data_IF_924927595489
#
_entry.id   IF_924927595489
#
_cell.length_a   1.000
_cell.length_b   1.000
_cell.length_c   1.000
_cell.angle_alpha   90.00
_cell.angle_beta   90.00
_cell.angle_gamma   90.00
#
_symmetry.space_group_name_H-M   'P 1'
#
loop_
_entity.id
_entity.type
_entity.pdbx_description
1 polymer ?
#
# COMPACT_ATOMS: atom_id res chain seq x y z
N UNK A 1 24.36 0.91 -13.60
CA UNK A 1 23.82 -0.69 -13.44
C UNK A 1 22.91 -1.46 -14.14
N UNK A 2 23.01 -2.30 -14.47
CA UNK A 2 21.87 -3.23 -14.93
C UNK A 2 21.09 -3.85 -13.96
N UNK A 3 20.15 -4.00 -14.40
CA UNK A 3 19.18 -3.85 -12.88
C UNK A 3 19.35 -5.26 -12.61
N UNK A 4 19.26 -6.25 -13.11
CA UNK A 4 19.89 -7.80 -12.42
C UNK A 4 20.99 -7.55 -11.60
N UNK A 5 22.36 -6.68 -11.62
CA UNK A 5 23.03 -6.90 -10.30
C UNK A 5 22.39 -5.51 -9.02
N UNK A 6 21.27 -5.00 -9.17
CA UNK A 6 20.93 -4.33 -8.01
C UNK A 6 20.82 -5.70 -6.97
N UNK A 7 20.89 -5.18 -5.79
CA UNK A 7 20.73 -5.48 -4.63
C UNK A 7 19.81 -4.17 -3.69
N UNK A 8 18.26 -4.38 -3.89
CA UNK A 8 17.36 -3.62 -3.14
C UNK A 8 16.41 -4.24 -1.60
N UNK A 9 16.92 -2.98 -0.57
CA UNK A 9 16.90 -3.40 0.37
C UNK A 9 15.24 -2.35 0.68
N UNK A 10 14.05 -2.91 1.03
CA UNK A 10 12.85 -2.04 1.87
C UNK A 10 12.94 -1.89 3.16
N UNK A 11 12.65 -1.27 3.95
CA UNK A 11 12.43 -0.89 5.26
C UNK A 11 11.15 0.04 5.54
N UNK A 12 10.07 -1.13 5.76
CA UNK A 12 8.85 -0.35 5.64
C UNK A 12 8.21 -0.33 7.47
N UNK A 13 7.85 0.39 7.38
CA UNK A 13 6.60 0.63 8.77
C UNK A 13 5.59 0.07 8.67
N UNK A 14 4.82 -0.36 7.69
CA UNK A 14 3.56 -0.76 7.30
C UNK A 14 3.16 -2.57 8.06
N UNK A 15 2.60 -2.45 8.94
CA UNK A 15 2.45 -4.10 9.38
C UNK A 15 2.04 -5.37 7.94
N UNK A 16 2.74 -6.34 8.11
CA UNK A 16 2.47 -7.23 7.18
C UNK A 16 1.22 -7.74 7.15
N UNK A 17 0.18 -7.60 6.32
CA UNK A 17 -0.82 -7.86 5.67
C UNK A 17 -2.20 -7.20 6.59
N UNK A 18 -1.94 -5.97 7.06
CA UNK A 18 -3.05 -5.11 7.65
C UNK A 18 -3.51 -3.84 7.21
N UNK A 19 -2.57 -3.37 6.22
CA UNK A 19 -2.71 -2.19 5.30
C UNK A 19 -2.21 -2.26 3.86
N UNK A 20 -2.86 -1.37 2.82
CA UNK A 20 -2.72 -1.52 1.49
C UNK A 20 -1.05 -0.82 1.50
N UNK A 21 -0.68 -0.30 1.92
CA UNK A 21 1.01 0.38 2.11
C UNK A 21 2.37 -0.92 2.28
N UNK A 22 1.46 -2.15 3.18
CA UNK A 22 2.11 -2.88 3.79
C UNK A 22 1.82 -4.25 2.52
N UNK A 23 0.97 -4.51 1.94
CA UNK A 23 1.01 -5.47 0.55
C UNK A 23 1.43 -4.73 -0.29
N UNK A 24 1.49 -3.54 -0.75
CA UNK A 24 1.90 -3.12 -2.09
C UNK A 24 3.82 -3.50 -1.94
N UNK A 25 4.56 -3.23 -1.03
CA UNK A 25 5.88 -3.44 -1.04
C UNK A 25 6.23 -4.84 -0.87
N UNK A 26 4.97 -5.83 -0.39
CA UNK A 26 5.40 -7.09 -0.42
C UNK A 26 5.23 -7.85 -2.31
N UNK A 27 4.44 -7.19 -2.36
CA UNK A 27 3.94 -7.41 -3.89
C UNK A 27 4.94 -7.01 -4.99
N UNK A 28 5.71 -5.70 -4.69
CA UNK A 28 6.71 -5.39 -5.85
C UNK A 28 8.10 -6.04 -5.30
N UNK A 29 8.32 -6.07 -4.05
CA UNK A 29 9.29 -7.59 -3.48
C UNK A 29 9.26 -8.86 -3.97
N UNK A 30 8.51 -9.20 -4.12
CA UNK A 30 8.08 -10.85 -4.80
C UNK A 30 8.19 -10.51 -6.17
N UNK A 31 7.75 -9.25 -6.81
CA UNK A 31 7.98 -9.31 -8.70
C UNK A 31 9.41 -9.28 -9.22
N UNK A 32 10.09 -8.08 -7.84
CA UNK A 32 11.44 -7.91 -8.03
C UNK A 32 12.22 -8.79 -7.79
N UNK A 33 12.23 -9.74 -7.17
CA UNK A 33 13.31 -11.27 -7.13
C UNK A 33 13.69 -11.71 -8.06
N UNK A 34 12.81 -11.83 -9.19
CA UNK A 34 13.19 -12.86 -10.59
C UNK A 34 14.06 -11.55 -11.63
N UNK A 35 14.37 -10.29 -10.92
CA UNK A 35 14.75 -9.33 -12.00
C UNK A 35 15.89 -8.55 -11.34
N UNK A 36 16.32 -8.65 -10.03
CA UNK A 36 17.25 -8.02 -9.36
C UNK A 36 18.05 -9.32 -8.59
N UNK A 37 19.14 -8.78 -8.50
CA UNK A 37 20.30 -10.15 -7.53
C UNK A 37 19.82 -10.45 -6.17
N UNK A 38 19.29 -9.08 -5.56
CA UNK A 38 19.03 -9.53 -4.54
C UNK A 38 17.96 -8.77 -3.73
N UNK A 39 16.60 -8.99 -3.44
CA UNK A 39 15.64 -8.47 -2.53
C UNK A 39 15.51 -8.35 -1.30
N UNK A 40 15.45 -7.90 -0.16
CA UNK A 40 14.64 -7.99 1.12
C UNK A 40 13.87 -6.66 1.59
N UNK A 41 13.27 -7.76 2.69
CA UNK A 41 12.21 -6.08 2.98
C UNK A 41 12.33 -6.52 4.63
N UNK A 42 11.99 -5.75 5.16
CA UNK A 42 12.02 -5.66 6.44
C UNK A 42 10.91 -5.17 6.79
N UNK A 43 10.17 -5.53 7.45
CA UNK A 43 8.69 -5.01 7.46
C UNK A 43 8.08 -5.72 8.85
N UNK A 44 7.53 -5.01 9.50
CA UNK A 44 7.04 -5.26 10.97
C UNK A 44 5.96 -6.85 10.99
N UNK A 45 5.61 -7.48 11.70
CA UNK A 45 4.52 -8.45 11.48
C UNK A 45 4.58 -8.80 12.74
N UNK A 46 2.62 -9.00 13.05
CA UNK A 46 2.31 -9.77 14.09
C UNK A 46 2.75 -11.54 14.72
N UNK A 47 2.26 -11.77 13.30
CA UNK A 47 2.77 -13.88 13.61
C UNK A 47 4.25 -14.08 13.72
N UNK A 48 4.43 -13.36 12.55
CA UNK A 48 6.33 -13.92 12.59
C UNK A 48 7.20 -12.81 12.58
N UNK A 49 7.66 -12.18 14.02
CA UNK A 49 8.38 -11.08 13.73
C UNK A 49 9.59 -11.10 13.05
N UNK A 50 9.92 -10.05 12.20
CA UNK A 50 10.93 -9.88 11.80
C UNK A 50 11.89 -9.74 12.85
N UNK A 51 13.47 -10.28 12.26
CA UNK A 51 14.63 -9.89 13.07
C UNK A 51 14.92 -9.07 13.48
N UNK A 52 14.75 -7.95 12.74
CA UNK A 52 15.02 -6.42 12.89
C UNK A 52 13.76 -6.00 14.17
N UNK A 53 12.67 -6.37 13.97
CA UNK A 53 11.79 -5.90 14.99
C UNK A 53 11.74 -5.94 16.22
N UNK A 54 11.53 -4.57 17.19
CA UNK A 54 11.70 -4.97 18.03
C UNK A 54 10.09 -4.73 18.83
N UNK A 55 9.92 -3.69 20.39
CA UNK A 55 9.27 -3.27 20.89
C UNK A 55 8.56 -2.73 20.17
N UNK A 56 6.43 -2.53 20.48
CA UNK A 56 5.78 -1.99 19.89
C UNK A 56 5.13 -1.40 20.79
N UNK A 57 4.05 -0.17 20.82
CA UNK A 57 2.89 0.02 21.39
C UNK A 57 1.85 0.56 20.04
N UNK A 58 0.41 0.86 20.72
CA UNK A 58 -0.62 0.87 20.13
C UNK A 58 -0.56 2.41 19.49
N UNK A 59 -1.12 2.42 18.19
CA UNK A 59 -1.37 3.56 17.55
C UNK A 59 -2.83 4.69 18.21
N UNK A 60 -2.42 5.73 18.94
CA UNK A 60 -3.76 6.20 19.72
C UNK A 60 -4.88 6.48 18.56
N UNK A 61 -6.54 6.31 18.76
CA UNK A 61 -7.41 6.26 17.83
C UNK A 61 -7.74 5.17 16.85
N UNK A 62 -6.35 4.32 16.84
CA UNK A 62 -6.60 2.92 16.34
C UNK A 62 -5.72 2.01 16.65
N UNK A 63 -6.45 0.73 17.51
CA UNK A 63 -6.17 -0.04 18.00
C UNK A 63 -5.90 -1.16 17.59
N UNK A 64 -6.20 -0.89 15.95
CA UNK A 64 -6.09 -2.59 15.15
C UNK A 64 -4.90 -2.30 14.59
N UNK A 65 -3.88 -1.08 14.40
CA UNK A 65 -2.16 -0.44 14.44
C UNK A 65 -1.36 -0.50 15.50
N UNK A 66 -0.27 -0.64 15.41
CA UNK A 66 0.75 -0.78 15.67
C UNK A 66 1.89 0.10 15.95
N UNK A 67 2.68 0.60 16.08
CA UNK A 67 3.60 1.56 15.64
C UNK A 67 5.13 0.33 16.54
N UNK A 68 5.75 0.22 15.93
CA UNK A 68 6.94 -1.08 16.18
C UNK A 68 8.31 0.29 16.12
N UNK A 69 9.21 -0.44 16.91
CA UNK A 69 10.61 0.14 17.48
C UNK A 69 11.65 -1.27 16.53
N UNK A 70 12.73 -0.09 15.34
CA UNK A 70 13.65 -0.85 14.94
C UNK A 70 14.10 -1.71 15.93
N UNK A 71 15.18 -2.62 16.01
CA UNK A 71 16.46 -3.00 16.26
C UNK A 71 17.49 -2.49 16.00
N UNK A 72 18.05 -1.49 16.05
CA UNK A 72 18.92 -0.75 15.11
C UNK A 72 20.13 -2.05 14.84
N UNK A 73 20.87 -2.76 15.63
CA UNK A 73 21.56 -3.27 15.91
C UNK A 73 21.61 -4.22 14.33
N UNK A 74 20.50 -4.84 14.71
CA UNK A 74 20.15 -5.97 13.78
C UNK A 74 19.56 -5.41 12.05
N UNK A 75 18.66 -4.30 12.03
CA UNK A 75 19.15 -3.88 10.60
C UNK A 75 20.75 -3.44 10.68
N UNK A 76 21.12 -2.56 11.00
CA UNK A 76 22.89 -2.59 10.58
C UNK A 76 23.36 -3.64 10.52
N UNK A 77 23.18 -4.54 11.19
CA UNK A 77 24.01 -6.22 10.37
C UNK A 77 23.67 -6.78 9.09
N UNK A 78 22.30 -6.73 9.19
CA UNK A 78 21.41 -6.82 7.97
C UNK A 78 22.01 -5.89 6.92
N UNK A 79 22.07 -4.57 6.85
CA UNK A 79 22.74 -3.89 5.81
C UNK A 79 24.14 -4.07 5.52
N UNK A 80 24.94 -3.89 6.35
CA UNK A 80 26.65 -4.56 6.22
C UNK A 80 26.63 -6.14 5.11
N UNK A 81 25.89 -7.08 6.07
CA UNK A 81 25.52 -8.25 5.38
C UNK A 81 25.50 -8.05 3.65
N UNK A 82 24.07 -7.81 3.50
CA UNK A 82 23.79 -7.36 2.23
C UNK A 82 23.85 -6.18 1.50
N UNK A 83 24.50 -5.28 1.89
CA UNK A 83 25.36 -4.07 1.38
C UNK A 83 24.46 -3.70 0.02
N UNK A 84 23.41 -3.11 0.42
CA UNK A 84 22.33 -2.71 -0.81
C UNK A 84 22.50 -1.61 -1.49
N UNK A 85 22.43 -1.51 -2.95
CA UNK A 85 23.24 -0.61 -3.73
C UNK A 85 21.86 0.46 -3.72
N UNK A 86 20.67 0.13 -3.18
CA UNK A 86 19.65 1.09 -2.65
C UNK A 86 19.17 0.67 -1.71
N UNK A 87 18.49 1.56 -0.59
CA UNK A 87 17.84 1.56 0.43
C UNK A 87 15.94 2.00 0.04
N UNK A 88 14.96 1.07 -0.01
CA UNK A 88 13.54 2.02 -0.40
C UNK A 88 12.82 2.71 0.99
N UNK A 89 12.36 3.04 1.04
CA UNK A 89 11.79 3.96 2.71
C UNK A 89 10.21 4.89 2.02
N UNK A 90 9.07 4.16 2.90
CA UNK A 90 7.91 4.61 2.39
C UNK A 90 7.17 5.57 2.84
N UNK A 91 8.17 6.72 3.74
CA UNK A 91 7.56 7.54 4.41
C UNK A 91 8.36 7.78 5.55
N UNK A 92 7.57 8.81 6.81
CA UNK A 92 8.64 9.36 7.62
C UNK A 92 8.33 8.54 9.27
N UNK A 93 8.48 7.15 9.03
CA UNK A 93 7.90 6.22 10.09
C UNK A 93 9.03 5.33 10.73
N UNK A 94 9.15 5.04 11.71
CA UNK A 94 10.47 5.03 12.80
C UNK A 94 11.41 4.21 12.33
N UNK A 95 10.70 2.92 11.49
CA UNK A 95 11.97 1.70 10.65
C UNK A 95 11.83 2.89 9.98
N UNK A 96 11.59 3.25 8.78
CA UNK A 96 12.13 3.95 7.57
C UNK A 96 13.19 5.27 7.60
N UNK A 97 12.88 5.90 9.15
CA UNK A 97 13.95 7.11 9.45
C UNK A 97 15.26 6.16 9.93
N UNK A 98 15.53 4.78 10.47
CA UNK A 98 16.44 4.67 11.07
C UNK A 98 16.71 3.58 9.96
N UNK A 99 16.36 3.18 8.87
CA UNK A 99 16.85 2.72 7.54
C UNK A 99 17.22 4.05 6.38
N UNK A 100 16.88 5.23 7.28
CA UNK A 100 17.85 6.07 6.39
C UNK A 100 18.73 6.93 7.16
N UNK A 101 18.65 7.13 8.06
CA UNK A 101 20.20 6.65 9.12
C UNK A 101 21.34 6.44 8.91
N UNK A 102 21.26 5.50 8.74
CA UNK A 102 22.04 3.81 8.35
C UNK A 102 22.42 3.86 7.39
N UNK A 103 21.62 4.51 6.00
CA UNK A 103 21.68 4.42 4.78
C UNK A 103 22.78 5.59 4.69
N UNK A 104 22.77 6.92 5.40
CA UNK A 104 23.08 7.93 5.43
C UNK A 104 24.77 7.91 5.96
N UNK A 105 24.85 6.96 6.50
CA UNK A 105 26.18 6.97 7.77
C UNK A 105 27.07 5.99 6.41
N UNK A 106 26.45 5.25 5.38
CA UNK A 106 27.16 4.64 5.19
C UNK A 106 27.07 4.58 3.27
N UNK A 107 26.61 5.79 3.14
CA UNK A 107 26.62 6.67 1.71
C UNK A 107 26.03 5.93 0.70
N UNK A 108 25.00 5.01 1.61
CA UNK A 108 23.89 4.27 0.47
C UNK A 108 22.75 4.87 0.17
N UNK A 109 22.32 5.22 -1.55
CA UNK A 109 21.51 6.08 -2.05
C UNK A 109 20.06 5.68 -1.31
N UNK A 110 19.30 6.54 -1.10
CA UNK A 110 17.76 6.16 -0.43
C UNK A 110 16.92 6.71 -1.68
N UNK A 111 16.01 5.95 -1.57
CA UNK A 111 14.38 6.42 -2.82
C UNK A 111 13.40 6.50 -1.75
N UNK A 112 13.09 7.53 -1.82
CA UNK A 112 11.71 8.13 -0.78
C UNK A 112 10.37 7.54 -1.56
N UNK A 113 9.27 6.43 -1.33
CA UNK A 113 8.28 6.85 -1.74
C UNK A 113 6.89 7.85 -0.71
N UNK A 114 5.99 8.32 -1.86
CA UNK A 114 4.81 8.54 -0.94
C UNK A 114 3.58 8.07 -1.85
N UNK A 115 3.12 7.37 -0.36
CA UNK A 115 1.82 6.67 -0.68
C UNK A 115 1.19 6.95 0.54
N UNK A 116 0.96 7.73 1.31
CA UNK A 116 -0.09 8.24 1.81
C UNK A 116 0.21 9.86 2.56
N UNK A 117 -1.07 10.52 2.50
CA UNK A 117 -1.35 11.88 3.05
C UNK A 117 -1.43 11.70 4.17
N UNK A 118 -0.82 11.60 5.31
CA UNK A 118 -0.60 11.54 6.71
C UNK A 118 -1.04 12.43 7.28
N UNK A 119 -1.05 13.90 6.20
CA UNK A 119 -2.03 14.93 7.31
C UNK A 119 -3.43 15.12 6.82
N UNK A 120 -4.00 14.32 6.08
CA UNK A 120 -5.43 14.05 6.43
C UNK A 120 -5.56 13.13 6.89
N UNK A 121 -4.95 12.01 7.31
CA UNK A 121 -5.07 10.97 8.32
C UNK A 121 -5.50 11.67 9.11
N UNK A 122 -3.83 12.05 10.07
CA UNK A 122 -4.04 12.80 11.33
C UNK A 122 -5.36 13.69 11.18
N UNK A 123 -5.53 14.77 10.43
CA UNK A 123 -7.03 15.66 10.86
C UNK A 123 -8.58 14.74 11.56
N UNK A 124 -8.30 13.34 10.61
CA UNK A 124 -9.34 12.51 10.68
C UNK A 124 -9.30 11.87 12.09
N UNK A 125 -8.80 11.57 12.38
CA UNK A 125 -8.40 10.58 13.83
C UNK A 125 -8.08 11.54 15.24
N UNK A 126 -7.00 12.42 14.93
CA UNK A 126 -6.73 13.57 16.47
C UNK A 126 -7.75 15.04 16.30
N UNK A 127 -8.25 15.39 17.61
CA UNK A 127 -8.46 16.93 17.65
C UNK A 127 -7.19 17.85 17.07
N UNK A 128 -7.52 18.89 16.72
CA UNK A 128 -7.03 19.77 15.63
C UNK A 128 -5.58 20.26 16.41
N UNK A 129 -5.19 20.29 18.04
CA UNK A 129 -4.10 20.58 18.55
C UNK A 129 -3.22 19.60 18.27
N UNK A 130 -3.63 18.06 18.28
CA UNK A 130 -2.68 16.93 18.37
C UNK A 130 -2.82 16.91 16.91
N UNK A 131 -3.43 17.18 16.00
CA UNK A 131 -3.14 16.77 14.18
C UNK A 131 -2.07 17.64 14.30
N UNK A 132 -1.75 18.97 14.44
CA UNK A 132 -1.45 20.17 14.19
C UNK A 132 0.52 19.85 14.49
N UNK A 133 0.40 19.13 16.03
CA UNK A 133 1.83 18.81 16.33
C UNK A 133 2.25 17.22 15.34
N UNK A 134 1.23 16.87 15.20
CA UNK A 134 1.73 15.20 14.93
C UNK A 134 2.06 15.66 13.28
N UNK A 135 0.96 16.46 12.68
CA UNK A 135 0.85 17.15 11.00
C UNK A 135 2.82 17.65 11.33
N UNK A 136 3.03 18.53 11.90
CA UNK A 136 4.05 18.96 12.04
C UNK A 136 5.34 18.19 11.90
N UNK A 137 5.60 17.15 12.94
CA UNK A 137 6.28 16.30 13.01
C UNK A 137 6.69 15.60 11.98
N UNK A 138 5.35 14.59 11.06
CA UNK A 138 5.49 14.35 9.66
C UNK A 138 5.97 15.31 8.65
N UNK A 139 5.74 16.44 9.15
CA UNK A 139 6.04 17.09 8.15
C UNK A 139 7.76 17.33 7.85
N UNK A 140 8.30 17.28 8.67
CA UNK A 140 9.30 17.02 9.27
C UNK A 140 10.01 16.04 8.72
N UNK A 141 9.51 14.94 9.24
CA UNK A 141 10.28 13.76 8.73
C UNK A 141 10.18 13.56 7.31
N UNK A 142 9.24 13.95 6.23
CA UNK A 142 9.02 13.63 5.51
C UNK A 142 10.13 14.55 4.56
N UNK A 143 10.30 16.58 4.93
CA UNK A 143 11.27 17.09 4.26
C UNK A 143 12.80 16.37 4.41
N UNK A 144 13.08 16.41 5.69
CA UNK A 144 14.24 15.07 6.26
C UNK A 144 14.57 13.89 4.32
N UNK A 145 13.71 13.42 5.13
CA UNK A 145 13.61 11.80 4.03
C UNK A 145 13.80 12.67 2.44
N UNK A 146 13.21 13.23 2.04
CA UNK A 146 12.60 13.80 0.36
C UNK A 146 14.18 14.71 0.07
N UNK A 147 14.64 15.68 0.85
CA UNK A 147 15.35 16.28 0.74
C UNK A 147 16.84 15.45 0.40
N UNK A 148 17.09 14.45 1.38
CA UNK A 148 18.12 13.68 1.17
C UNK A 148 18.33 11.85 0.32
N UNK A 149 16.75 12.43 -0.19
CA UNK A 149 16.59 11.38 -0.86
C UNK A 149 17.74 11.35 -2.49
N UNK A 150 17.94 10.21 -2.81
CA UNK A 150 18.58 10.52 -4.16
C UNK A 150 17.24 10.35 -5.49
N UNK A 151 16.71 9.32 -5.12
CA UNK A 151 15.00 9.26 -5.62
C UNK A 151 14.23 9.31 -4.80
N UNK A 152 12.83 9.92 -5.42
CA UNK A 152 11.25 9.60 -5.59
C UNK A 152 10.64 9.07 -6.06
N UNK A 153 10.03 8.29 -5.52
CA UNK A 153 8.55 7.62 -6.23
C UNK A 153 7.37 8.05 -5.47
N UNK A 154 5.93 8.19 -6.11
CA UNK A 154 4.82 8.29 -6.10
C UNK A 154 3.66 7.54 -7.00
N UNK A 155 2.46 7.16 -6.20
CA UNK A 155 1.79 6.38 -6.87
C UNK A 155 0.18 6.98 -7.56
N UNK A 156 0.17 7.99 -7.57
CA UNK A 156 -0.34 9.46 -7.97
C UNK A 156 0.03 10.24 -8.31
N UNK A 157 -0.62 11.29 -9.41
CA UNK A 157 0.30 12.41 -9.94
C UNK A 157 -0.21 13.92 -9.01
N UNK A 158 -1.06 13.87 -7.80
CA UNK A 158 -1.31 14.92 -7.00
C UNK A 158 -0.33 14.59 -6.28
N UNK A 159 0.01 13.37 -5.69
CA UNK A 159 1.00 13.33 -4.86
C UNK A 159 2.65 13.80 -5.10
N UNK A 160 2.66 14.33 -6.78
CA UNK A 160 4.39 14.92 -7.14
C UNK A 160 4.45 16.22 -6.75
N UNK A 161 2.84 16.75 -6.57
CA UNK A 161 3.31 18.32 -5.93
C UNK A 161 3.73 17.99 -4.50
N UNK A 162 3.14 17.23 -3.71
CA UNK A 162 3.26 17.04 -2.47
C UNK A 162 4.71 16.73 -1.72
N UNK A 163 5.28 15.74 -2.85
CA UNK A 163 6.83 15.21 -2.67
C UNK A 163 7.55 16.78 -2.96
N UNK A 164 7.03 17.25 -4.11
CA UNK A 164 8.54 18.46 -4.62
C UNK A 164 8.13 19.41 -3.12
N UNK A 165 7.03 19.59 -2.96
CA UNK A 165 6.83 20.55 -1.69
C UNK A 165 7.54 20.25 -0.38
N UNK A 166 7.47 19.01 -0.03
CA UNK A 166 8.61 18.29 0.84
C UNK A 166 10.11 18.06 0.57
N UNK A 167 10.36 18.55 -0.80
CA UNK A 167 11.88 18.72 -1.08
C UNK A 167 12.22 17.64 -2.23
N UNK A 168 11.52 17.04 -2.37
CA UNK A 168 11.64 16.01 -3.62
C UNK A 168 12.40 16.62 -4.91
N UNK A 169 13.63 16.44 -5.18
CA UNK A 169 14.08 16.97 -7.06
C UNK A 169 13.28 16.58 -8.01
N UNK A 170 13.37 15.65 -8.25
CA UNK A 170 12.35 14.79 -9.28
C UNK A 170 11.27 13.82 -9.06
N UNK A 171 10.84 13.28 -8.43
CA UNK A 171 9.75 12.30 -8.28
C UNK A 171 9.20 12.14 -9.27
N UNK A 172 8.60 10.52 -9.21
CA UNK A 172 8.74 9.50 -10.50
C UNK A 172 7.45 9.10 -10.44
N UNK A 173 6.35 8.99 -11.02
CA UNK A 173 5.18 8.37 -11.03
C UNK A 173 5.28 6.95 -11.30
N UNK A 174 4.65 6.06 -10.03
CA UNK A 174 5.21 4.73 -10.52
C UNK A 174 3.85 3.54 -10.21
N UNK A 175 3.95 2.93 -11.03
CA UNK A 175 2.39 1.99 -11.16
C UNK A 175 2.52 1.19 -9.65
N UNK A 176 1.61 0.75 -9.66
CA UNK A 176 1.10 -0.32 -8.64
C UNK A 176 0.88 -2.09 -9.32
N UNK A 177 2.21 -2.52 -8.91
CA UNK A 177 1.54 -4.22 -8.79
C UNK A 177 0.83 -4.72 -8.28
N UNK A 178 0.43 -5.94 -9.06
CA UNK A 178 -0.94 -6.54 -8.45
C UNK A 178 -0.40 -8.42 -7.58
N UNK A 179 -0.62 -8.90 -6.72
CA UNK A 179 -0.66 -9.61 -6.07
C UNK A 179 -1.22 -10.92 -7.26
N UNK A 180 0.02 -11.97 -7.28
CA UNK A 180 0.20 -13.36 -8.49
C UNK A 180 -1.26 -13.96 -8.36
N UNK A 181 -2.00 -14.16 -7.43
CA UNK A 181 -3.44 -14.16 -7.20
C UNK A 181 -4.27 -13.61 -7.85
N UNK A 182 -4.63 -12.41 -8.02
CA UNK A 182 -5.55 -11.77 -8.71
C UNK A 182 -5.10 -11.58 -10.30
N UNK A 183 -3.56 -12.17 -10.47
CA UNK A 183 -3.64 -12.24 -12.17
C UNK A 183 -3.80 -13.60 -12.44
N UNK A 184 -3.00 -14.43 -11.57
CA UNK A 184 -2.46 -15.92 -12.35
C UNK A 184 -4.21 -16.96 -12.31
N UNK A 185 -4.78 -16.48 -11.20
CA UNK A 185 -5.97 -17.82 -11.05
C UNK A 185 -7.26 -16.93 -11.92
N UNK A 186 -7.99 -18.14 -12.38
CA UNK A 186 -9.19 -18.16 -13.67
C UNK A 186 -9.95 -16.99 -12.85
N UNK A 187 -10.20 -16.05 -14.35
CA UNK A 187 -10.91 -15.04 -14.02
C UNK A 187 -12.68 -15.70 -14.27
N UNK A 188 -13.33 -15.47 -12.72
CA UNK A 188 -14.92 -16.23 -13.20
C UNK A 188 -15.38 -15.13 -14.40
N UNK A 189 -16.33 -15.09 -15.30
CA UNK A 189 -17.14 -14.00 -16.53
C UNK A 189 -18.20 -13.18 -15.39
N UNK A 190 -18.30 -12.21 -15.73
CA UNK A 190 -19.42 -11.43 -15.06
C UNK A 190 -20.58 -11.45 -15.62
N UNK A 191 -21.48 -11.79 -14.83
CA UNK A 191 -22.77 -12.36 -14.53
C UNK A 191 -23.65 -11.32 -15.39
N UNK A 192 -24.88 -11.17 -16.17
CA UNK A 192 -25.36 -10.24 -16.58
C UNK A 192 -26.31 -9.28 -15.99
N UNK A 193 -26.75 -10.15 -14.61
CA UNK A 193 -27.17 -9.00 -13.44
C UNK A 193 -26.44 -8.84 -12.57
N UNK A 194 -26.77 -7.78 -12.14
CA UNK A 194 -26.16 -6.80 -10.65
C UNK A 194 -26.69 -7.66 -9.62
N UNK A 195 -26.53 -8.68 -8.90
CA UNK A 195 -27.09 -8.56 -7.86
C UNK A 195 -26.30 -8.84 -6.92
N UNK A 196 -24.64 -8.92 -6.87
CA UNK A 196 -24.38 -8.67 -5.46
C UNK A 196 -22.75 -7.77 -5.45
N UNK A 197 -22.82 -6.91 -4.39
CA UNK A 197 -21.37 -5.48 -4.26
C UNK A 197 -20.90 -5.57 -3.14
N UNK A 198 -19.70 -5.90 -3.30
CA UNK A 198 -18.53 -5.91 -2.29
C UNK A 198 -18.02 -4.91 -2.03
N UNK A 199 -17.42 -4.59 -0.72
CA UNK A 199 -16.14 -3.95 -0.09
C UNK A 199 -15.37 -4.73 0.76
N UNK A 200 -14.04 -4.24 0.14
CA UNK A 200 -12.76 -4.80 0.58
C UNK A 200 -11.83 -3.58 1.18
N UNK A 201 -11.57 -3.59 2.32
CA UNK A 201 -10.72 -2.69 2.64
C UNK A 201 -10.85 -2.59 4.11
N UNK A 202 -9.36 -1.72 5.01
CA UNK A 202 -9.90 -1.41 6.21
C UNK A 202 -10.70 -0.41 6.77
N UNK A 203 -11.76 -1.28 7.77
CA UNK A 203 -12.89 -0.30 8.29
C UNK A 203 -12.68 0.79 9.19
N UNK A 204 -12.28 1.76 8.87
CA UNK A 204 -11.63 2.88 9.01
C UNK A 204 -12.41 4.14 8.57
N UNK A 205 -12.83 5.32 9.30
CA UNK A 205 -13.24 6.67 9.34
C UNK A 205 -12.69 6.88 7.41
N UNK A 206 -11.52 7.25 7.11
CA UNK A 206 -11.11 7.49 5.65
C UNK A 206 -11.43 6.70 4.88
N UNK A 207 -12.56 5.59 5.15
CA UNK A 207 -12.59 4.69 3.93
C UNK A 207 -13.98 4.44 4.30
N UNK A 208 -14.76 5.10 4.90
CA UNK A 208 -16.18 5.92 4.87
C UNK A 208 -17.44 4.22 4.55
N UNK A 209 -17.04 3.14 5.37
CA UNK A 209 -18.08 1.95 5.08
C UNK A 209 -19.04 2.55 5.48
N UNK A 210 -19.53 3.81 6.21
CA UNK A 210 -20.99 4.13 6.52
C UNK A 210 -21.67 4.31 5.51
N UNK A 211 -21.00 4.77 3.84
CA UNK A 211 -22.14 5.11 3.11
C UNK A 211 -22.21 3.54 2.31
N UNK A 212 -21.46 2.43 2.18
CA UNK A 212 -21.65 1.02 1.83
C UNK A 212 -22.69 0.65 2.80
N UNK A 213 -23.22 1.15 4.28
CA UNK A 213 -23.89 -0.04 4.77
C UNK A 213 -25.42 0.77 4.58
N UNK A 214 -25.02 2.05 4.34
CA UNK A 214 -26.33 2.79 3.74
C UNK A 214 -26.96 2.62 2.44
N UNK A 215 -25.70 2.26 1.82
CA UNK A 215 -26.55 1.63 0.23
C UNK A 215 -26.83 0.51 0.48
N UNK A 216 -26.40 -0.75 1.71
CA UNK A 216 -26.82 -1.95 1.94
C UNK A 216 -28.82 -1.81 2.38
N UNK A 217 -28.79 -0.92 3.49
CA UNK A 217 -30.09 -1.03 3.79
C UNK A 217 -30.91 -0.38 2.97
N UNK A 218 -30.50 0.56 1.86
CA UNK A 218 -32.09 1.05 0.72
C UNK A 218 -31.41 0.08 -0.56
N UNK A 219 -31.13 -1.04 -0.32
CA UNK A 219 -30.93 -1.98 -1.40
C UNK A 219 -31.12 -3.06 -1.19
N UNK A 220 -32.62 -3.67 -0.38
CA UNK A 220 -32.43 -4.97 0.16
C UNK A 220 -32.74 -6.22 -1.02
N UNK A 221 -33.12 -5.54 -2.35
CA UNK A 221 -32.72 -6.75 -3.54
C UNK A 221 -31.39 -7.16 -4.04
N UNK A 222 -30.50 -6.11 -3.17
CA UNK A 222 -28.90 -6.89 -3.44
C UNK A 222 -28.39 -7.59 -2.61
N UNK A 223 -27.59 -8.25 -2.83
CA UNK A 223 -26.80 -8.95 -1.63
C UNK A 223 -25.44 -8.36 -1.73
N UNK A 224 -24.80 -7.55 -0.24
CA UNK A 224 -23.78 -6.90 -0.03
C UNK A 224 -22.67 -8.45 1.13
N UNK A 225 -21.51 -7.91 0.48
CA UNK A 225 -20.22 -8.51 1.58
C UNK A 225 -19.43 -7.61 1.58
N UNK A 226 -18.91 -7.21 2.94
CA UNK A 226 -18.00 -6.39 3.61
C UNK A 226 -16.67 -7.56 3.92
N UNK A 227 -15.58 -6.99 3.57
CA UNK A 227 -13.94 -8.27 3.63
C UNK A 227 -13.45 -6.73 4.26
N UNK A 228 -12.45 -7.03 5.53
CA UNK A 228 -11.91 -6.55 6.27
C UNK A 228 -11.52 -5.95 7.56
N UNK A 229 -10.63 -5.36 8.16
CA UNK A 229 -10.67 -5.19 9.65
C UNK A 229 -10.47 -3.69 10.07
N UNK A 230 -10.82 -3.12 11.43
CA UNK A 230 -10.57 -1.91 11.80
C UNK A 230 -11.36 -1.11 12.62
N UNK A 231 -11.17 -0.03 13.14
CA UNK A 231 -11.89 0.47 14.59
C UNK A 231 -13.57 0.40 14.46
N UNK A 232 -14.48 0.08 12.86
CA UNK A 232 -15.19 0.20 12.80
C UNK A 232 -16.25 -1.04 12.38
N UNK A 233 -15.19 -1.78 12.89
CA UNK A 233 -15.52 -3.33 12.83
C UNK A 233 -17.05 -3.52 13.63
N UNK A 234 -17.06 -2.87 15.14
CA UNK A 234 -18.18 -2.98 15.54
C UNK A 234 -19.43 -2.80 14.94
N UNK A 235 -19.61 -1.78 14.01
CA UNK A 235 -20.40 -1.28 13.27
C UNK A 235 -21.14 -2.16 11.96
N UNK A 236 -20.34 -2.46 11.68
CA UNK A 236 -20.42 -3.43 10.66
C UNK A 236 -20.93 -4.85 10.90
N UNK A 237 -20.69 -5.16 11.92
CA UNK A 237 -20.97 -6.51 13.18
C UNK A 237 -22.61 -6.49 13.32
N UNK A 238 -23.05 -5.16 13.32
CA UNK A 238 -24.41 -4.76 13.99
C UNK A 238 -25.09 -4.12 12.93
N UNK A 239 -24.73 -3.78 12.05
CA UNK A 239 -25.50 -3.45 10.73
C UNK A 239 -25.78 -4.99 9.76
N UNK A 240 -24.92 -6.23 10.26
CA UNK A 240 -25.34 -7.30 9.62
C UNK A 240 -26.25 -8.03 10.42
N UNK A 241 -26.22 -8.16 11.60
CA UNK A 241 -27.60 -8.58 12.88
C UNK A 241 -28.45 -7.63 12.48
N UNK A 242 -28.84 -6.07 11.66
CA UNK A 242 -29.92 -5.86 10.98
C UNK A 242 -30.63 -6.05 9.63
N UNK A 243 -29.72 -5.99 9.16
CA UNK A 243 -29.76 -6.47 7.38
C UNK A 243 -29.47 -7.92 7.36
N UNK A 244 -30.91 -8.48 6.51
CA UNK A 244 -30.55 -9.54 5.87
C UNK A 244 -30.04 -9.99 4.72
N UNK A 245 -29.28 -8.92 4.41
CA UNK A 245 -29.00 -9.09 2.37
C UNK A 245 -27.11 -8.63 3.04
N UNK A 246 -26.67 -8.34 4.16
CA UNK A 246 -25.14 -8.39 4.16
C UNK A 246 -24.37 -9.19 5.17
N UNK A 247 -23.45 -9.82 4.50
CA UNK A 247 -22.61 -10.25 4.53
C UNK A 247 -21.08 -10.20 5.62
N UNK A 248 -20.55 -9.92 6.78
CA UNK A 248 -19.65 -10.23 7.21
C UNK A 248 -18.17 -11.04 7.39
N UNK A 249 -17.14 -10.82 6.26
CA UNK A 249 -16.45 -11.71 6.40
C UNK A 249 -14.71 -11.84 7.59
N UNK A 250 -14.72 -10.43 7.97
CA UNK A 250 -13.49 -10.37 8.96
C UNK A 250 -12.61 -10.27 7.91
N UNK A 251 -11.21 -9.83 8.78
CA UNK A 251 -10.06 -10.14 7.88
C UNK A 251 -9.64 -11.03 7.03
N UNK A 252 -9.41 -11.20 5.68
CA UNK A 252 -9.80 -12.11 4.69
C UNK A 252 -8.19 -12.42 3.91
N UNK A 253 -7.40 -13.46 3.41
CA UNK A 253 -6.43 -13.59 3.27
C UNK A 253 -6.83 -13.09 1.58
N UNK A 254 -5.51 -12.97 1.08
CA UNK A 254 -6.07 -12.64 -0.53
C UNK A 254 -6.85 -13.81 -1.41
N UNK A 255 -6.74 -14.84 -1.14
CA UNK A 255 -7.27 -15.85 -2.13
C UNK A 255 -8.93 -15.76 -1.56
N UNK A 256 -8.86 -15.50 0.00
CA UNK A 256 -10.53 -15.30 0.21
C UNK A 256 -11.08 -13.95 -0.77
N UNK A 257 -10.23 -12.86 -0.77
CA UNK A 257 -10.26 -11.93 -1.46
C UNK A 257 -10.84 -11.84 -3.03
N UNK A 258 -10.03 -12.80 -3.98
CA UNK A 258 -10.08 -13.24 -5.30
C UNK A 258 -11.39 -14.13 -5.28
N UNK A 259 -11.87 -14.92 -3.97
CA UNK A 259 -13.10 -15.56 -4.09
C UNK A 259 -14.62 -14.41 -4.14
N UNK A 260 -14.47 -13.50 -3.08
CA UNK A 260 -15.39 -12.36 -2.76
C UNK A 260 -15.45 -11.64 -4.11
N UNK A 261 -14.32 -10.73 -4.81
CA UNK A 261 -14.46 -10.20 -5.65
C UNK A 261 -15.53 -10.94 -6.88
N UNK A 262 -14.57 -12.45 -7.33
CA UNK A 262 -15.13 -13.60 -8.26
C UNK A 262 -16.50 -13.68 -8.25
N UNK A 263 -17.03 -13.51 -7.04
CA UNK A 263 -19.05 -13.84 -7.04
C UNK A 263 -19.60 -13.05 -6.80
N UNK A 264 -18.86 -11.24 -6.62
CA UNK A 264 -19.65 -9.92 -6.85
C UNK A 264 -19.48 -9.50 -8.22
N UNK A 265 -20.41 -8.35 -8.29
CA UNK A 265 -20.17 -8.03 -9.95
C UNK A 265 -19.85 -6.42 -9.73
N UNK A 266 -20.26 -6.03 -8.59
CA UNK A 266 -19.36 -4.34 -8.12
C UNK A 266 -18.79 -4.85 -7.15
N UNK A 267 -17.44 -3.70 -6.94
CA UNK A 267 -16.48 -3.52 -5.80
C UNK A 267 -16.97 -1.92 -6.07
N UNK A 268 -17.25 -1.42 -4.39
CA UNK A 268 -17.71 -0.07 -3.99
C UNK A 268 -16.17 0.46 -3.45
N UNK A 269 -15.62 1.28 -3.46
CA UNK A 269 -13.77 2.12 -2.51
C UNK A 269 -14.75 3.01 -2.24
N UNK A 270 -15.57 3.77 -1.58
CA UNK A 270 -15.81 5.15 -1.19
C UNK A 270 -15.98 5.70 -0.08
N UNK A 271 -14.33 6.05 -0.55
CA UNK A 271 -13.36 6.52 0.50
C UNK A 271 -12.97 7.52 0.58
N UNK A 272 -13.01 8.45 1.25
CA UNK A 272 -12.91 9.97 1.55
C UNK A 272 -11.67 10.34 1.41
N UNK A 273 -10.36 9.46 1.16
CA UNK A 273 -8.86 10.16 1.20
C UNK A 273 -8.59 8.50 1.31
N UNK A 274 -8.34 8.61 -0.47
CA UNK A 274 -7.48 6.83 -0.94
C UNK A 274 -6.26 7.43 -1.98
N UNK A 275 -5.39 7.08 -1.52
CA UNK A 275 -4.12 7.23 -1.88
C UNK A 275 -3.99 7.08 -3.47
N UNK A 276 -4.18 5.33 -3.76
CA UNK A 276 -4.32 4.73 -4.99
C UNK A 276 -5.96 3.99 -4.94
N UNK A 277 -6.38 3.45 -4.13
CA UNK A 277 -7.03 2.27 -4.38
C UNK A 277 -6.43 0.92 -4.64
N UNK A 278 -5.64 -0.03 -4.26
CA UNK A 278 -5.07 -1.06 -4.63
C UNK A 278 -6.36 -2.24 -5.17
N UNK A 279 -6.93 -2.03 -4.39
CA UNK A 279 -8.42 -3.04 -3.94
C UNK A 279 -9.18 -2.67 -5.58
N UNK A 280 -9.48 -1.58 -5.75
CA UNK A 280 -9.82 -1.45 -7.23
C UNK A 280 -8.76 -1.45 -8.52
N UNK A 281 -7.55 -1.71 -8.03
CA UNK A 281 -6.86 -2.25 -9.51
C UNK A 281 -6.97 -3.86 -9.55
N UNK A 282 -7.48 -4.62 -8.04
CA UNK A 282 -7.19 -5.98 -7.70
C UNK A 282 -8.57 -6.15 -8.48
N UNK A 283 -9.94 -5.67 -8.52
CA UNK A 283 -10.81 -6.56 -8.88
C UNK A 283 -10.91 -5.51 -10.34
N UNK A 284 -10.52 -4.87 -11.13
CA UNK A 284 -10.53 -4.63 -12.30
C UNK A 284 -9.75 -5.47 -13.22
N UNK A 285 -8.58 -6.32 -12.30
CA UNK A 285 -7.92 -7.71 -12.64
C UNK A 285 -8.95 -8.35 -12.69
N UNK A 286 -9.45 -8.76 -12.09
CA UNK A 286 -10.70 -9.71 -11.68
C UNK A 286 -11.92 -9.91 -12.31
N UNK A 287 -12.12 -8.90 -13.68
CA UNK A 287 -13.43 -8.19 -14.51
C UNK A 287 -14.65 -7.61 -13.37
N UNK A 288 -14.35 -7.11 -12.32
CA UNK A 288 -15.47 -6.17 -11.70
C UNK A 288 -15.30 -5.27 -11.91
N UNK A 289 -16.69 -4.84 -11.93
CA UNK A 289 -17.06 -3.20 -11.84
C UNK A 289 -16.71 -2.46 -11.09
N UNK A 290 -16.15 -0.94 -10.60
CA UNK A 290 -16.11 -1.00 -9.43
C UNK A 290 -16.49 0.67 -9.54
N UNK A 291 -16.83 0.78 -8.55
CA UNK A 291 -17.34 2.25 -8.40
C UNK A 291 -16.26 3.19 -7.14
N UNK A 292 -15.52 3.92 -7.62
CA UNK A 292 -14.97 5.15 -6.96
C UNK A 292 -15.21 6.57 -6.30
N UNK A 293 -14.70 6.79 -5.10
CA UNK A 293 -15.34 8.26 -5.13
C UNK A 293 -13.91 9.31 -6.03
N UNK A 294 -14.33 10.78 -6.08
CA UNK A 294 -13.41 11.56 -7.17
C UNK A 294 -11.88 11.49 -6.08
N UNK A 295 -11.98 11.36 -4.47
CA UNK A 295 -10.91 11.26 -3.82
C UNK A 295 -9.89 10.16 -3.83
N UNK A 296 -10.35 9.10 -4.73
CA UNK A 296 -9.12 7.83 -5.00
C UNK A 296 -8.32 8.07 -5.83
N UNK A 297 -7.17 7.68 -5.26
CA UNK A 297 -6.00 8.23 -6.73
C UNK A 297 -5.46 7.48 -8.00
N UNK A 298 -6.24 5.86 -7.89
CA UNK A 298 -6.50 5.10 -8.97
C UNK A 298 -7.48 6.20 -9.98
N UNK A 299 -7.65 7.38 -10.17
CA UNK A 299 -8.88 8.16 -11.05
C UNK A 299 -7.92 9.27 -11.80
N UNK A 300 -6.71 8.79 -10.79
CA UNK A 300 -5.37 10.48 -12.09
C UNK A 300 -5.21 9.43 -13.15
N UNK A 301 -5.41 7.67 -12.83
CA UNK A 301 -4.72 7.13 -14.37
C UNK A 301 -5.37 6.78 -15.27
N UNK A 302 -5.09 7.67 -16.65
CA UNK A 302 -6.04 7.93 -17.62
C UNK A 302 -6.54 6.57 -18.14
N UNK A 303 -5.64 5.58 -18.05
CA UNK A 303 -5.96 3.80 -18.76
C UNK A 303 -6.74 3.33 -17.79
N UNK A 304 -6.53 3.63 -16.46
CA UNK A 304 -7.62 2.89 -15.29
C UNK A 304 -9.07 3.44 -14.96
N UNK A 305 -8.92 4.83 -15.39
CA UNK A 305 -9.90 6.08 -14.78
C UNK A 305 -11.36 5.46 -16.18
N UNK A 306 -11.12 4.89 -17.22
CA UNK A 306 -12.11 4.38 -18.09
C UNK A 306 -12.70 3.42 -18.13
N UNK A 307 -12.02 2.51 -17.10
CA UNK A 307 -12.82 1.34 -16.25
C UNK A 307 -13.46 1.59 -15.35
N UNK A 308 -13.40 2.75 -14.81
CA UNK A 308 -14.26 3.49 -13.40
C UNK A 308 -15.32 3.79 -13.59
N UNK A 309 -16.05 3.88 -12.72
CA UNK A 309 -17.62 4.50 -12.26
C UNK A 309 -17.14 5.75 -10.94
N UNK A 310 -16.89 6.24 -11.67
CA UNK A 310 -16.47 7.69 -10.66
C UNK A 310 -17.92 8.38 -9.73
N UNK A 311 -17.59 8.60 -8.93
CA UNK A 311 -19.17 9.16 -8.51
C UNK A 311 -19.31 10.36 -8.60
N UNK A 312 -20.16 11.66 -9.11
CA UNK A 312 -20.05 12.91 -9.61
C UNK A 312 -20.51 13.54 -8.73
N UNK A 313 -20.11 14.85 -8.31
CA UNK A 313 -20.26 15.74 -7.29
C UNK A 313 -21.91 15.45 -6.98
N UNK A 314 -22.04 15.56 -5.78
CA UNK A 314 -23.59 15.22 -5.39
C UNK A 314 -24.60 14.15 -5.82
N UNK A 315 -23.50 13.23 -6.15
CA UNK A 315 -24.16 11.61 -6.66
C UNK A 315 -24.25 10.92 -5.53
N UNK A 316 -25.32 9.84 -4.95
CA UNK A 316 -24.98 9.22 -4.07
C UNK A 316 -24.36 7.58 -4.51
N UNK A 317 -23.98 6.70 -4.13
CA UNK A 317 -23.58 5.53 -4.21
C UNK A 317 -24.59 4.77 -4.79
N UNK A 318 -25.68 4.90 -4.34
CA UNK A 318 -26.94 4.43 -5.00
C UNK A 318 -27.29 5.26 -6.39
N UNK A 319 -26.82 6.12 -6.63
CA UNK A 319 -27.31 7.15 -7.76
C UNK A 319 -26.16 6.41 -9.26
N UNK A 320 -24.99 6.48 -8.40
CA UNK A 320 -24.00 5.76 -9.35
C UNK A 320 -24.04 4.27 -9.48
N UNK A 321 -24.71 3.53 -9.11
CA UNK A 321 -25.09 1.86 -9.12
C UNK A 321 -26.26 1.99 -10.20
N UNK A 322 -27.10 2.49 -9.77
CA UNK A 322 -28.30 2.87 -10.40
C UNK A 322 -27.86 3.27 -12.18
N UNK A 323 -27.44 4.06 -12.07
CA UNK A 323 -26.19 4.70 -13.46
C UNK A 323 -25.92 3.49 -14.23
N UNK A 324 -24.86 2.66 -13.61
CA UNK A 324 -24.33 1.67 -13.80
C UNK A 324 -25.15 0.53 -14.51
N UNK A 325 -26.26 0.22 -13.80
CA UNK A 325 -27.06 -1.23 -13.60
C UNK A 325 -28.07 -0.05 -15.24
N UNK A 326 -28.12 0.56 -15.59
CA UNK A 326 -29.00 0.88 -17.07
C UNK A 326 -28.17 0.76 -18.42
N UNK A 327 -26.48 0.19 -18.00
CA UNK A 327 -26.42 0.32 -19.26
C UNK A 327 -26.38 -1.63 -19.53
N UNK A 328 -25.99 -2.08 -20.77
CA UNK A 328 -26.51 -3.31 -21.33
C UNK A 328 -25.79 -4.31 -20.44
N UNK A 329 -25.99 -5.46 -20.00
CA UNK A 329 -25.06 -6.54 -20.36
C UNK A 329 -23.48 -6.88 -20.46
N UNK A 330 -23.70 -6.77 -22.41
CA UNK A 330 -22.78 -6.52 -23.15
C UNK A 330 -21.76 -5.24 -23.18
N UNK A 331 -22.47 -3.97 -22.81
CA UNK A 331 -21.76 -2.97 -22.73
C UNK A 331 -20.94 -2.76 -21.18
N UNK A 332 -21.48 -3.52 -19.74
CA UNK A 332 -20.82 -4.04 -18.52
C UNK A 332 -19.52 -4.66 -18.94
N UNK A 333 -19.69 -5.91 -19.12
CA UNK A 333 -18.59 -6.76 -20.07
C UNK A 333 -17.61 -6.12 -20.83
N UNK A 334 -17.79 -5.48 -21.37
CA UNK A 334 -17.01 -5.04 -22.54
C UNK A 334 -16.09 -4.06 -21.64
N UNK A 335 -16.73 -3.26 -20.96
CA UNK A 335 -15.99 -2.49 -19.99
C UNK A 335 -15.09 -2.83 -18.92
N UNK A 336 -15.34 -3.83 -18.01
CA UNK A 336 -15.19 -4.68 -17.43
C UNK A 336 -13.71 -5.87 -17.98
N UNK A 337 -13.55 -5.99 -19.49
CA UNK A 337 -12.52 -6.89 -19.99
C UNK A 337 -11.53 -5.74 -20.43
N UNK A 338 -12.27 -4.68 -20.58
CA UNK A 338 -11.14 -3.14 -20.62
C UNK A 338 -10.75 -2.53 -19.59
N UNK A 339 -11.14 -2.33 -18.48
CA UNK A 339 -10.62 -2.68 -17.07
C UNK A 339 -9.22 -3.69 -16.80
N UNK A 340 -10.14 -4.68 -16.67
CA UNK A 340 -8.87 -5.67 -16.95
C UNK A 340 -7.81 -5.73 -17.71
N UNK A 341 -7.66 -5.08 -18.86
CA UNK A 341 -6.23 -5.22 -19.89
C UNK A 341 -5.78 -4.05 -19.13
N UNK A 342 -6.11 -2.98 -18.92
CA UNK A 342 -5.53 -1.49 -18.19
C UNK A 342 -5.07 -2.19 -17.13
N UNK A 343 -5.70 -2.76 -16.00
CA UNK A 343 -4.99 -3.50 -15.18
C UNK A 343 -4.00 -4.45 -15.12
N UNK A 344 -3.37 -4.94 -15.78
CA UNK A 344 -2.52 -6.00 -16.17
C UNK A 344 -1.43 -5.02 -16.80
N UNK A 345 -1.71 -4.05 -18.07
CA UNK A 345 -0.51 -3.48 -18.55
C UNK A 345 -0.37 -2.06 -17.49
N UNK A 346 -1.04 -1.76 -16.20
CA UNK A 346 -0.25 -1.33 -15.00
C UNK A 346 0.57 -2.00 -14.56
N UNK A 347 0.33 -3.31 -14.17
CA UNK A 347 1.24 -4.32 -13.58
C UNK A 347 2.40 -4.52 -14.07
N UNK A 348 2.76 -4.50 -15.18
CA UNK A 348 3.24 -4.65 -16.19
C UNK A 348 4.35 -3.52 -16.16
N UNK A 349 3.73 -2.48 -16.37
CA UNK A 349 4.79 -1.46 -16.06
C UNK A 349 5.11 -0.65 -14.95
N UNK A 350 4.63 -1.32 -13.97
CA UNK A 350 5.07 -0.58 -12.48
C UNK A 350 6.36 -1.43 -12.56
N UNK A 351 6.58 -2.86 -13.01
CA UNK A 351 7.89 -3.32 -12.67
C UNK A 351 8.91 -3.14 -13.31
N UNK A 352 9.02 -2.21 -14.80
CA UNK A 352 9.82 -1.55 -15.80
C UNK A 352 10.20 -0.60 -15.00
N UNK A 353 9.25 0.76 -14.47
CA UNK A 353 9.25 1.74 -14.25
C UNK A 353 10.15 2.06 -12.86
N UNK A 354 9.82 0.55 -11.92
CA UNK A 354 9.98 0.66 -10.52
C UNK A 354 11.95 0.38 -10.69
N UNK A 355 12.19 -0.62 -11.74
CA UNK A 355 13.70 -0.99 -12.41
C UNK A 355 14.38 -0.12 -12.89
N UNK A 356 13.71 0.52 -13.34
CA UNK A 356 14.45 2.16 -13.63
C UNK A 356 14.43 3.06 -12.82
N UNK A 357 13.69 3.26 -12.07
CA UNK A 357 14.04 4.24 -11.09
C UNK A 357 15.02 3.70 -9.73
N UNK A 358 14.89 2.19 -9.75
CA UNK A 358 15.93 1.96 -8.75
C UNK A 358 17.18 1.70 -9.18
N UNK A 359 17.70 1.36 -10.68
CA UNK A 359 18.74 1.32 -10.89
C UNK A 359 18.98 3.05 -11.39
N UNK A 360 18.70 4.40 -11.68
CA UNK A 360 18.80 5.52 -11.70
C UNK A 360 19.14 5.91 -10.25
N UNK A 361 18.48 5.50 -8.80
CA UNK A 361 18.81 5.86 -8.04
C UNK A 361 20.62 5.14 -7.50
N UNK A 362 20.37 3.90 -7.49
CA UNK A 362 22.14 3.56 -7.38
C UNK A 362 22.91 3.78 -8.40
N UNK A 363 22.98 4.87 -9.17
CA UNK A 363 24.03 5.44 -10.02
C UNK A 363 24.45 6.64 -9.26
N UNK A 364 23.24 7.28 -8.84
CA UNK A 364 23.41 8.81 -7.89
C UNK A 364 24.56 8.74 -6.80
N UNK A 365 24.75 7.78 -6.08
CA UNK A 365 25.88 7.32 -4.73
C UNK A 365 26.97 8.16 -5.20
N UNK A 366 27.26 8.89 -4.26
CA UNK A 366 28.88 9.67 -4.48
C UNK A 366 30.02 8.11 -4.62
N UNK A 367 30.53 8.35 -5.63
CA UNK A 367 31.23 7.07 -6.67
C UNK A 367 31.94 6.69 -5.38
N UNK A 368 32.26 5.03 -5.56
CA UNK A 368 32.17 3.73 -5.04
C UNK A 368 33.69 3.73 -4.49
N UNK A 369 34.02 5.27 -3.98
CA UNK A 369 35.39 5.20 -2.92
C UNK A 369 35.08 5.28 -1.76
N UNK A 370 33.79 5.49 -1.24
CA UNK A 370 33.55 5.32 0.29
C UNK A 370 33.88 3.72 0.57
N UNK A 371 34.97 3.56 1.12
CA UNK A 371 35.17 2.08 1.64
C UNK A 371 34.19 1.97 2.83
N UNK A 372 33.27 1.19 2.85
CA UNK A 372 32.25 0.97 4.55
C UNK A 372 33.35 0.97 5.18
N UNK A 373 33.07 1.64 6.41
CA UNK A 373 33.36 2.17 7.56
C UNK A 373 33.92 0.79 8.22
N UNK A 374 34.85 -0.44 8.09
CA UNK A 374 35.20 -1.78 8.69
C UNK A 374 34.51 -1.07 10.39
N UNK A 375 33.40 -2.09 10.93
CA UNK A 375 33.57 -1.98 12.02
C UNK A 375 34.46 -2.76 12.81
N UNK A 376 35.03 -1.65 13.73
CA UNK A 376 35.82 -1.80 15.02
C UNK A 376 35.46 -3.62 15.24
N UNK A 377 37.15 -4.17 15.32
CA UNK A 377 36.69 -5.44 15.53
C UNK A 377 36.26 -5.74 17.07
N UNK A 378 36.27 -4.92 17.27
CA UNK A 378 35.71 -4.81 19.03
C UNK A 378 33.93 -5.03 18.82
N UNK A 379 33.14 -4.71 17.48
CA UNK A 379 31.67 -4.93 17.32
C UNK A 379 31.80 -6.05 17.15
N UNK A 380 32.13 -6.89 16.18
CA UNK A 380 32.34 -8.13 15.62
C UNK A 380 32.72 -9.04 16.90
N UNK A 381 33.10 -8.54 18.02
CA UNK A 381 33.83 -10.05 18.90
C UNK A 381 32.92 -9.88 19.52
N UNK A 382 31.98 -8.87 20.04
CA UNK A 382 30.68 -8.55 20.57
C UNK A 382 29.45 -9.55 19.94
N UNK A 383 29.20 -9.62 18.83
CA UNK A 383 28.17 -10.48 17.84
C UNK A 383 28.72 -11.27 17.74
N UNK A 384 29.17 -12.15 18.07
CA UNK A 384 30.13 -13.81 17.79
C UNK A 384 29.53 -13.94 19.35
N UNK A 385 30.05 -13.44 20.49
CA UNK A 385 29.75 -13.69 21.37
C UNK A 385 28.28 -13.87 22.22
N UNK A 386 27.15 -13.09 21.83
CA UNK A 386 25.78 -13.42 21.48
C UNK A 386 25.60 -14.71 21.18
N UNK A 387 25.94 -14.69 20.32
CA UNK A 387 25.32 -16.30 18.89
C UNK A 387 25.44 -17.19 19.55
N UNK A 388 26.56 -17.34 19.93
CA UNK A 388 27.13 -19.06 20.64
C UNK A 388 26.72 -19.18 22.49
N UNK A 389 25.86 -18.01 22.74
CA UNK A 389 25.01 -18.37 23.83
C UNK A 389 23.69 -18.73 23.78
N UNK A 390 22.90 -18.50 22.86
CA UNK A 390 21.43 -19.20 22.75
C UNK A 390 21.74 -20.43 21.82
N UNK A 391 22.70 -21.30 21.73
CA UNK A 391 22.29 -22.11 21.18
C UNK A 391 23.04 -23.20 22.68
N UNK A 392 22.96 -23.08 23.72
CA UNK A 392 23.22 -24.25 24.14
C UNK A 392 21.95 -24.24 25.44
#
# INVERSE_FOLDING_TARGET
>A
MDTKDLRILFVVDAIKGRNGVGAYFQDLAAHLKNHVARVELVQPCMQQPHPCQGASMPIPGDPTQRLFFPKIRELSALVWEMKPHVIVIPGPGIFSLAGYWIAKKWGIPVCVTFQTDYNRLVELYWGERLARLAGGLLNWGNRTLFRGSAAAATICASMIAQARAAGARNPQLVGTPLAAEFVQTPVRSLSDSVERVCYVGRLAAEKNIESFLALAERRPDLQFEVAGDGPLRGKVESACRSLGNLTFHGWCSRAQVVDILDRSQVLVLPSAVEAFGTVALEAMARERLVITTPACGINEWPALAQGLWVMHQGESLADTLARMQRLSPVTRREKACQARRAALAMNEDAIGHWGGVLAGCAVQAPGQGAVLPSPTLAVLRRLSSSYVRSAL
#
